data_IF_917976154044
#
_entry.id   IF_917976154044
#
_cell.length_a   1.000
_cell.length_b   1.000
_cell.length_c   1.000
_cell.angle_alpha   90.00
_cell.angle_beta   90.00
_cell.angle_gamma   90.00
#
_symmetry.space_group_name_H-M   'P 1'
#
loop_
_entity.id
_entity.type
_entity.pdbx_description
1 polymer ?
#
# COMPACT_ATOMS: atom_id res chain seq x y z
N UNK A 1 -14.31 -14.16 -1.79
CA UNK A 1 -13.31 -14.20 -0.77
C UNK A 1 -11.89 -14.35 -0.68
N UNK A 2 -11.25 -15.89 -1.54
CA UNK A 2 -9.86 -16.11 -2.03
C UNK A 2 -9.28 -14.76 -2.64
N UNK A 3 -9.68 -14.09 -2.84
CA UNK A 3 -8.25 -13.26 -4.15
C UNK A 3 -8.64 -12.07 -2.62
N UNK A 4 -9.47 -11.87 -1.60
CA UNK A 4 -9.34 -10.71 -0.66
C UNK A 4 -8.18 -11.26 0.07
N UNK A 5 -8.19 -12.40 0.39
CA UNK A 5 -7.86 -13.01 1.48
C UNK A 5 -6.07 -13.52 0.61
N UNK A 6 -5.87 -13.28 -0.39
CA UNK A 6 -4.25 -13.50 -1.09
C UNK A 6 -4.29 -12.13 -1.39
N UNK A 7 -4.84 -10.84 -1.18
CA UNK A 7 -4.29 -9.90 -1.21
C UNK A 7 -4.14 -9.14 0.09
N UNK A 8 -4.36 -9.71 0.63
CA UNK A 8 -4.12 -9.70 2.56
C UNK A 8 -2.82 -9.66 2.82
N UNK A 9 -3.08 -11.27 2.46
CA UNK A 9 -1.95 -12.44 2.59
C UNK A 9 -0.31 -11.40 2.25
N UNK A 10 -0.76 -10.80 0.64
CA UNK A 10 0.30 -10.10 0.37
C UNK A 10 0.75 -8.69 0.43
N UNK A 11 -0.22 -8.17 1.19
CA UNK A 11 0.01 -6.65 2.12
C UNK A 11 0.93 -6.93 3.37
N UNK A 12 0.52 -8.32 4.17
CA UNK A 12 1.23 -8.51 5.04
C UNK A 12 2.73 -9.20 5.10
N UNK A 13 3.26 -9.50 3.55
CA UNK A 13 4.69 -9.17 3.16
C UNK A 13 5.52 -8.92 2.96
N UNK A 14 4.99 -7.17 2.39
CA UNK A 14 5.73 -5.69 2.45
C UNK A 14 4.23 -5.41 2.12
N UNK A 15 3.89 -4.38 3.15
CA UNK A 15 2.95 -3.21 2.59
C UNK A 15 3.71 -2.12 1.44
N UNK A 16 4.91 -2.01 1.43
CA UNK A 16 5.22 -0.75 0.35
C UNK A 16 5.05 -1.43 -0.98
N UNK A 17 5.15 -2.68 -0.96
CA UNK A 17 5.14 -3.34 -2.71
C UNK A 17 3.92 -3.26 -3.32
N UNK A 18 3.92 -3.06 -5.12
CA UNK A 18 2.76 -1.94 -5.50
C UNK A 18 2.50 -3.82 -6.59
N UNK A 19 3.20 -4.76 -6.43
CA UNK A 19 3.28 -6.10 -6.99
C UNK A 19 4.36 -7.41 -6.62
N UNK A 20 3.70 -8.69 -6.47
CA UNK A 20 4.04 -9.74 -6.08
C UNK A 20 3.95 -11.05 -6.93
N UNK A 21 5.12 -11.89 -6.49
CA UNK A 21 5.33 -13.27 -7.24
C UNK A 21 4.45 -13.73 -7.08
N UNK A 22 4.12 -14.86 -7.46
CA UNK A 22 2.70 -15.84 -7.06
C UNK A 22 3.59 -16.82 -6.20
N UNK A 23 4.39 -17.07 -5.87
CA UNK A 23 5.65 -17.95 -4.95
C UNK A 23 6.47 -17.17 -4.53
N UNK A 24 7.17 -17.25 -3.41
CA UNK A 24 8.36 -17.10 -2.93
C UNK A 24 9.60 -17.38 -4.15
N UNK A 25 10.34 -16.58 -4.56
CA UNK A 25 11.06 -16.96 -5.59
C UNK A 25 12.03 -16.48 -6.30
N UNK A 26 12.40 -15.07 -5.48
CA UNK A 26 13.12 -13.80 -6.03
C UNK A 26 13.60 -12.92 -6.92
N UNK A 27 12.33 -13.07 -7.82
CA UNK A 27 11.97 -13.06 -9.04
C UNK A 27 11.86 -11.49 -8.87
N UNK A 28 12.32 -10.49 -9.59
CA UNK A 28 11.80 -8.94 -9.45
C UNK A 28 11.69 -8.51 -10.94
N UNK A 29 11.18 -7.18 -10.78
CA UNK A 29 11.05 -6.43 -11.94
C UNK A 29 12.36 -5.95 -12.43
N UNK A 30 12.73 -5.54 -12.14
CA UNK A 30 14.12 -4.82 -12.16
C UNK A 30 15.38 -5.19 -11.16
N UNK A 31 16.49 -6.13 -12.07
CA UNK A 31 17.56 -6.28 -10.70
C UNK A 31 18.65 -4.85 -10.37
N UNK A 32 18.47 -3.91 -10.87
CA UNK A 32 18.78 -2.71 -10.04
C UNK A 32 18.13 -1.95 -9.26
N UNK A 33 17.33 -1.95 -8.68
CA UNK A 33 16.20 -1.97 -7.87
C UNK A 33 17.05 -2.22 -6.43
N UNK A 34 17.38 -0.47 -5.55
CA UNK A 34 17.93 -0.51 -4.29
C UNK A 34 16.91 -0.23 -3.55
N UNK A 35 16.19 -1.20 -3.30
CA UNK A 35 15.07 -1.09 -1.71
C UNK A 35 15.03 -2.59 -1.23
N UNK A 36 14.52 -2.61 -0.14
CA UNK A 36 14.38 -3.77 0.81
C UNK A 36 13.60 -4.41 0.26
N UNK A 37 13.97 -6.21 -0.44
CA UNK A 37 13.26 -7.20 -1.34
C UNK A 37 13.56 -8.15 0.17
N UNK A 38 12.36 -8.72 -0.61
CA UNK A 38 11.89 -10.45 -0.44
C UNK A 38 11.55 -11.10 -1.02
N UNK A 39 11.95 -12.60 -1.00
CA UNK A 39 11.16 -13.36 -1.95
C UNK A 39 10.23 -13.36 -3.03
N UNK A 40 8.49 -12.74 -2.35
CA UNK A 40 7.46 -12.79 -2.85
C UNK A 40 7.36 -11.21 -3.33
N UNK A 41 8.15 -9.98 -3.71
CA UNK A 41 7.98 -8.79 -4.34
C UNK A 41 8.72 -8.55 -5.88
N UNK A 42 7.90 -8.54 -6.93
CA UNK A 42 8.08 -8.51 -7.66
C UNK A 42 8.40 -7.01 -8.12
N UNK A 43 7.66 -5.98 -7.65
CA UNK A 43 8.04 -4.39 -7.58
C UNK A 43 8.12 -4.24 -6.44
N UNK A 44 8.53 -3.15 -5.64
CA UNK A 44 8.60 -2.28 -4.30
C UNK A 44 8.19 -0.55 -4.43
N UNK A 45 7.50 -0.66 -5.60
CA UNK A 45 6.75 0.78 -5.57
C UNK A 45 5.62 1.34 -4.82
N UNK A 46 5.93 1.91 -4.15
CA UNK A 46 4.87 2.56 -2.62
C UNK A 46 3.81 3.56 -3.50
N UNK A 47 2.64 2.99 -3.77
CA UNK A 47 1.97 3.77 -3.73
C UNK A 47 0.67 3.31 -3.13
N UNK A 48 -0.21 4.86 -2.97
CA UNK A 48 -1.10 4.52 -1.76
C UNK A 48 -2.31 3.79 -2.27
N UNK A 49 -2.83 3.85 -3.51
CA UNK A 49 -4.00 3.51 -3.94
C UNK A 49 -3.41 1.98 -3.90
N UNK A 50 -2.37 1.40 -4.34
CA UNK A 50 -2.46 -0.12 -4.25
C UNK A 50 -2.80 -0.57 -2.72
N UNK A 51 -2.51 -0.07 -1.92
CA UNK A 51 -3.11 -0.30 -0.47
C UNK A 51 -5.30 -0.01 -0.08
N UNK A 52 -5.39 0.78 -1.61
CA UNK A 52 -6.88 1.07 -1.17
C UNK A 52 -7.80 0.15 -2.40
N UNK A 53 -7.19 -0.56 -2.85
CA UNK A 53 -8.02 -1.82 -3.85
C UNK A 53 -8.12 -3.25 -2.85
N UNK A 54 -7.43 -3.54 -2.02
CA UNK A 54 -8.15 -4.68 -1.25
C UNK A 54 -9.09 -4.41 -0.69
N UNK A 55 -9.07 -3.24 0.26
CA UNK A 55 -10.01 -2.78 1.19
C UNK A 55 -11.25 -2.72 0.66
N UNK A 56 -11.07 -1.78 -0.71
CA UNK A 56 -12.31 -1.17 -1.25
C UNK A 56 -12.54 -3.12 -1.78
N UNK A 57 -12.27 -3.87 -2.57
CA UNK A 57 -12.84 -5.12 -2.87
C UNK A 57 -13.40 -6.20 -2.02
N UNK A 58 -12.61 -6.00 -0.45
CA UNK A 58 -13.22 -6.44 0.24
C UNK A 58 -14.55 -6.05 0.65
N UNK A 59 -14.92 -5.00 0.58
CA UNK A 59 -16.20 -3.95 1.15
C UNK A 59 -17.18 -4.19 0.05
N UNK A 60 -17.06 -3.99 -1.09
CA UNK A 60 -17.95 -4.39 -2.16
C UNK A 60 -18.27 -5.46 -2.52
N UNK A 61 -17.39 -6.89 -2.40
CA UNK A 61 -17.81 -8.43 -2.44
C UNK A 61 -19.24 -8.61 -1.04
N UNK A 62 -18.65 -7.83 0.04
CA UNK A 62 -19.83 -8.08 1.35
C UNK A 62 -21.04 -7.18 0.89
N UNK A 63 -20.87 -5.82 0.52
CA UNK A 63 -22.22 -5.36 0.89
C UNK A 63 -23.40 -5.98 -1.16
N UNK A 64 -21.87 -6.51 -2.15
CA UNK A 64 -23.28 -7.05 -3.14
C UNK A 64 -23.47 -8.34 -2.75
N UNK A 65 -22.78 -9.09 -1.79
CA UNK A 65 -23.60 -10.96 -1.96
C UNK A 65 -23.64 -11.02 -0.55
N UNK A 66 -23.43 -10.35 0.49
CA UNK A 66 -23.30 -10.79 1.95
C UNK A 66 -22.11 -11.38 2.31
N UNK A 67 -21.23 -11.77 1.91
CA UNK A 67 -20.43 -12.46 1.99
C UNK A 67 -18.89 -11.86 3.55
N UNK A 68 -19.15 -12.58 4.39
CA UNK A 68 -18.31 -12.35 5.54
C UNK A 68 -16.78 -12.89 5.54
N UNK A 69 -16.93 -14.26 5.54
CA UNK A 69 -15.31 -15.02 5.31
C UNK A 69 -14.58 -14.32 5.15
N UNK A 70 -14.30 -13.60 3.96
CA UNK A 70 -13.43 -12.88 3.99
C UNK A 70 -12.48 -11.87 4.82
N UNK A 71 -13.43 -11.62 5.61
CA UNK A 71 -12.89 -10.52 7.15
C UNK A 71 -12.36 -11.87 8.44
N UNK A 72 -11.34 -12.59 7.67
CA UNK A 72 -10.72 -13.59 8.66
C UNK A 72 -9.85 -12.66 9.57
N UNK A 73 -9.31 -13.32 10.60
CA UNK A 73 -7.98 -12.66 11.26
C UNK A 73 -6.53 -11.97 10.16
N UNK A 74 -6.58 -12.63 9.12
CA UNK A 74 -5.46 -11.98 8.34
C UNK A 74 -5.66 -10.76 7.68
N UNK A 75 -7.36 -10.34 7.46
CA UNK A 75 -8.03 -9.45 7.18
C UNK A 75 -7.60 -8.26 7.83
N UNK A 76 -8.39 -8.52 9.16
CA UNK A 76 -8.25 -7.54 10.38
C UNK A 76 -6.54 -7.21 10.64
N UNK A 77 -5.38 -7.80 10.70
CA UNK A 77 -4.31 -7.67 10.95
C UNK A 77 -3.65 -7.00 9.47
N UNK A 78 -3.59 -7.28 8.42
CA UNK A 78 -3.49 -6.70 7.23
C UNK A 78 -3.91 -5.12 7.44
N UNK A 79 -5.48 -4.53 7.73
CA UNK A 79 -6.15 -3.42 7.48
C UNK A 79 -5.41 -2.72 8.70
N UNK A 80 -5.07 -3.22 9.65
CA UNK A 80 -3.91 -2.46 10.86
C UNK A 80 -2.46 -2.50 9.96
N UNK A 81 -2.28 -3.29 9.95
CA UNK A 81 -1.11 -2.53 8.99
C UNK A 81 -0.54 -1.90 7.98
N UNK A 82 -1.91 -1.84 7.37
CA UNK A 82 -1.98 -0.31 6.17
C UNK A 82 -2.59 0.54 6.99
N UNK A 83 -3.11 0.50 8.02
CA UNK A 83 -3.59 2.12 8.58
C UNK A 83 -2.36 2.45 9.34
N UNK A 84 -1.15 1.27 10.19
CA UNK A 84 0.25 2.16 10.75
C UNK A 84 1.05 2.49 9.59
N UNK A 85 0.85 2.18 8.17
CA UNK A 85 1.65 2.46 7.42
C UNK A 85 1.19 3.48 6.95
N UNK A 86 -0.02 4.14 6.89
CA UNK A 86 -0.47 5.74 6.37
C UNK A 86 -0.54 5.96 7.42
N UNK A 87 0.24 5.91 8.90
CA UNK A 87 -0.02 6.60 10.03
C UNK A 87 1.50 7.15 9.72
N UNK A 88 2.64 6.30 9.57
CA UNK A 88 3.71 6.58 9.75
C UNK A 88 3.93 7.40 8.49
N UNK A 89 3.68 7.19 7.28
CA UNK A 89 3.91 8.18 6.25
C UNK A 89 3.17 9.37 5.97
N UNK A 90 2.29 9.70 7.54
CA UNK A 90 1.84 11.18 7.61
C UNK A 90 3.28 11.47 7.87
N UNK A 91 4.25 11.33 8.28
CA UNK A 91 5.34 12.51 8.14
C UNK A 91 6.80 11.32 7.79
N UNK A 92 7.31 11.28 6.46
CA UNK A 92 8.42 10.38 6.03
C UNK A 92 9.33 10.43 6.28
N UNK A 93 9.89 11.51 7.27
CA UNK A 93 11.02 11.24 8.46
C UNK A 93 11.09 10.42 8.94
N UNK A 94 10.17 9.42 9.48
CA UNK A 94 9.71 8.31 10.31
C UNK A 94 9.58 7.30 9.25
N UNK A 95 9.70 7.46 8.08
CA UNK A 95 9.51 6.35 6.79
C UNK A 95 10.84 5.20 6.89
N UNK A 96 10.91 3.67 7.40
CA UNK A 96 11.71 2.94 6.56
C UNK A 96 12.14 2.86 4.98
N UNK A 97 10.96 2.98 4.19
CA UNK A 97 11.10 3.08 2.62
C UNK A 97 12.05 3.94 2.09
N UNK A 98 12.79 3.59 1.12
CA UNK A 98 13.55 3.98 -0.17
C UNK A 98 13.69 2.95 -1.01
N UNK A 99 13.58 4.30 -1.95
CA UNK A 99 13.71 3.01 -3.40
C UNK A 99 14.67 4.17 -4.62
N UNK A 100 15.63 3.50 -4.91
CA UNK A 100 16.33 4.06 -5.85
C UNK A 100 16.32 3.11 -7.41
N UNK A 101 16.46 3.37 -8.61
CA UNK A 101 16.45 2.61 -9.85
C UNK A 101 17.80 2.83 -10.62
N UNK A 102 18.25 1.85 -11.23
CA UNK A 102 19.44 2.49 -11.74
C UNK A 102 19.07 2.66 -13.64
N UNK A 103 18.66 4.05 -13.89
CA UNK A 103 17.51 3.88 -15.04
C UNK A 103 18.14 5.51 -15.32
N UNK A 104 17.44 5.37 -16.46
CA UNK A 104 18.38 6.97 -17.54
C UNK A 104 16.52 8.19 -17.40
N UNK A 105 15.68 7.15 -17.02
CA UNK A 105 14.45 7.47 -16.95
C UNK A 105 14.03 8.41 -15.32
N UNK A 106 13.71 9.39 -15.55
CA UNK A 106 13.92 10.29 -13.96
C UNK A 106 12.44 9.67 -13.37
N UNK A 107 11.32 9.46 -14.14
CA UNK A 107 10.05 9.06 -13.79
C UNK A 107 10.22 7.84 -12.66
N UNK A 108 11.22 7.11 -12.98
CA UNK A 108 11.35 5.71 -12.58
C UNK A 108 12.06 5.18 -11.19
N UNK A 109 12.54 6.55 -10.88
CA UNK A 109 13.00 6.53 -9.29
C UNK A 109 13.04 7.69 -8.74
N UNK A 110 13.28 7.93 -7.21
CA UNK A 110 13.20 8.44 -6.42
C UNK A 110 14.74 9.62 -6.61
N UNK A 111 14.55 10.75 -5.67
CA UNK A 111 15.63 11.48 -5.57
C UNK A 111 16.02 11.48 -4.49
N UNK A 112 17.20 12.18 -4.04
CA UNK A 112 17.19 12.43 -2.13
C UNK A 112 17.78 10.47 -2.26
N UNK A 113 18.57 10.43 -2.76
CA UNK A 113 19.09 8.81 -2.11
C UNK A 113 17.85 8.08 -2.20
N UNK A 114 16.71 7.92 -2.83
CA UNK A 114 15.72 6.76 -2.36
C UNK A 114 14.89 7.55 -1.87
N UNK A 115 14.76 8.94 -0.93
CA UNK A 115 13.90 9.70 0.10
C UNK A 115 12.98 10.04 -0.83
N UNK A 116 13.24 10.67 -1.56
CA UNK A 116 11.70 11.32 -2.82
C UNK A 116 11.94 13.05 -2.47
N UNK A 117 11.07 13.78 -3.24
CA UNK A 117 10.94 14.89 -3.10
C UNK A 117 10.46 15.34 -1.48
N UNK A 118 11.47 16.97 -1.67
CA UNK A 118 10.89 17.73 0.02
C UNK A 118 9.06 17.62 0.15
N UNK A 119 8.96 17.96 1.08
CA UNK A 119 8.00 18.01 1.93
C UNK A 119 7.54 18.47 3.53
N UNK A 120 6.28 18.59 3.21
CA UNK A 120 5.66 19.42 4.75
C UNK A 120 4.63 18.41 5.08
N UNK A 121 4.55 18.30 6.42
CA UNK A 121 3.76 17.21 7.44
C UNK A 121 2.03 17.90 7.24
N UNK A 122 1.45 17.65 6.30
CA UNK A 122 -0.08 17.83 6.39
C UNK A 122 -1.40 17.27 6.35
N UNK A 123 -0.65 16.23 7.52
CA UNK A 123 -1.72 15.67 7.85
C UNK A 123 -2.51 13.81 6.88
N UNK A 124 -2.05 13.98 5.05
CA UNK A 124 -1.86 13.78 4.42
C UNK A 124 -0.94 12.33 3.99
N UNK A 125 -1.29 11.06 4.11
CA UNK A 125 0.04 10.20 3.94
C UNK A 125 0.65 10.18 2.69
N UNK A 126 1.81 10.12 2.77
CA UNK A 126 2.90 9.93 1.52
C UNK A 126 3.31 9.36 0.17
N UNK A 127 2.84 9.45 -0.73
CA UNK A 127 3.42 8.63 -1.54
C UNK A 127 4.54 8.55 -2.40
N UNK A 128 5.40 6.97 -3.11
CA UNK A 128 6.24 7.60 -3.51
C UNK A 128 5.95 7.14 -5.66
N UNK A 129 5.10 6.98 -5.66
CA UNK A 129 5.05 6.34 -6.93
C UNK A 129 3.56 6.91 -7.36
N UNK A 130 3.01 6.99 -8.43
CA UNK A 130 1.43 7.53 -8.57
C UNK A 130 0.94 6.20 -9.29
N UNK A 131 -0.26 5.56 -9.79
CA UNK A 131 -0.76 4.82 -10.32
C UNK A 131 -0.47 4.23 -11.77
N UNK A 132 0.17 5.12 -12.08
CA UNK A 132 0.80 5.13 -13.74
C UNK A 132 2.78 4.58 -13.47
N UNK A 133 2.73 4.37 -12.51
CA UNK A 133 4.24 3.92 -11.99
C UNK A 133 5.69 4.96 -12.15
N UNK A 134 5.14 5.99 -12.12
CA UNK A 134 5.98 7.15 -12.48
C UNK A 134 5.92 7.49 -10.96
N UNK A 135 7.22 8.43 -10.23
CA UNK A 135 7.28 8.75 -9.32
C UNK A 135 6.84 10.23 -9.02
N UNK A 136 6.43 10.66 -7.97
CA UNK A 136 5.26 11.69 -7.39
C UNK A 136 6.59 12.91 -7.35
N UNK A 137 5.99 13.67 -8.43
CA UNK A 137 6.98 14.99 -8.07
C UNK A 137 6.69 16.17 -7.07
N UNK A 138 5.33 16.07 -6.35
CA UNK A 138 4.80 16.39 -5.07
C UNK A 138 4.65 14.94 -4.29
N UNK A 139 5.14 15.47 -3.04
CA UNK A 139 4.93 14.02 -2.04
C UNK A 139 3.74 13.54 -1.40
N UNK A 140 2.49 14.50 -1.92
CA UNK A 140 1.18 13.86 -1.69
C UNK A 140 0.30 13.80 -3.00
N UNK A 141 -0.06 12.28 -3.64
CA UNK A 141 -0.39 12.19 -4.77
C UNK A 141 -2.03 12.48 -3.76
N UNK A 142 -3.02 13.95 -4.05
CA UNK A 142 -4.55 13.51 -3.74
C UNK A 142 -5.41 13.05 -4.37
N UNK A 143 -5.30 12.57 -5.52
CA UNK A 143 -6.22 11.72 -5.45
C UNK A 143 -6.74 10.28 -4.79
N UNK A 144 -5.11 9.48 -4.48
CA UNK A 144 -4.79 8.37 -3.86
C UNK A 144 -4.94 8.62 -2.28
N UNK A 145 -4.84 9.87 -1.68
CA UNK A 145 -5.18 10.26 -0.67
C UNK A 145 -7.04 10.60 -0.26
N UNK A 146 -7.63 10.81 -1.57
CA UNK A 146 -8.85 10.96 -1.26
C UNK A 146 -9.62 9.54 -1.36
N UNK A 147 -9.18 8.52 -2.36
CA UNK A 147 -9.39 7.29 -2.23
C UNK A 147 -9.31 6.24 -0.75
N UNK A 148 -7.75 6.55 -0.29
CA UNK A 148 -7.78 6.50 0.82
C UNK A 148 -8.69 6.79 2.11
N UNK A 149 -9.29 8.19 1.91
CA UNK A 149 -10.57 8.59 2.93
C UNK A 149 -11.93 7.86 2.70
N UNK A 150 -12.24 7.61 1.42
CA UNK A 150 -13.22 6.61 1.37
C UNK A 150 -12.79 5.36 1.62
N UNK A 151 -11.79 4.57 1.47
CA UNK A 151 -11.74 2.78 2.05
C UNK A 151 -12.05 2.80 3.72
N UNK A 152 -11.65 4.25 4.00
CA UNK A 152 -11.49 4.20 5.77
C UNK A 152 -12.74 4.20 6.07
N UNK A 153 -13.88 5.13 5.51
CA UNK A 153 -14.99 4.94 6.00
C UNK A 153 -15.30 3.26 5.89
N UNK A 154 -15.40 2.65 4.30
CA UNK A 154 -15.22 0.95 4.59
C UNK A 154 -14.55 0.15 5.43
N UNK A 155 -13.69 0.74 5.90
CA UNK A 155 -12.87 -0.10 7.07
C UNK A 155 -14.00 0.14 8.23
N UNK A 156 -14.45 1.29 8.16
CA UNK A 156 -14.86 1.73 9.77
C UNK A 156 -16.43 0.40 9.89
N UNK A 157 -17.20 0.66 8.49
CA UNK A 157 -18.16 -0.23 8.29
C UNK A 157 -18.19 -1.78 8.42
N UNK A 158 -16.86 -2.04 8.58
CA UNK A 158 -16.75 -3.34 8.51
C UNK A 158 -16.54 -3.64 9.55
N UNK A 159 -15.46 -2.99 10.39
CA UNK A 159 -15.41 -3.15 11.77
C UNK A 159 -16.23 -2.71 12.55
N UNK A 160 -17.02 -2.45 12.38
CA UNK A 160 -18.27 -2.15 12.86
C UNK A 160 -19.20 -2.61 12.92
N UNK A 161 -19.36 -3.90 11.72
CA UNK A 161 -20.20 -5.02 11.65
C UNK A 161 -19.55 -6.55 12.26
N UNK A 162 -17.97 -6.40 12.59
CA UNK A 162 -17.25 -7.54 13.46
C UNK A 162 -17.00 -7.35 14.66
N UNK A 163 -18.24 -6.17 15.44
CA UNK A 163 -17.90 -5.57 16.59
C UNK A 163 -16.03 -4.96 17.31
N UNK A 164 -15.92 -4.61 16.21
CA UNK A 164 -14.35 -4.09 16.29
C UNK A 164 -13.87 -3.01 16.75
N UNK A 165 -14.82 -2.16 16.88
CA UNK A 165 -14.81 -1.08 16.34
C UNK A 165 -14.03 0.08 17.56
N UNK A 166 -14.08 -0.63 18.67
CA UNK A 166 -12.99 0.00 19.96
C UNK A 166 -10.96 -0.47 19.92
N UNK A 167 -11.26 -1.22 18.49
CA UNK A 167 -9.72 -2.47 18.57
C UNK A 167 -8.78 -1.62 17.85
#
# INVERSE_FOLDING_TARGET
AGLVKRQMTLVLKDPYANSFNIEENWKGHHETDHTDLNGWIWERKYEVDSLCYPLQLAYLLWKETGETSQFDEIFVVATKEILHLWTVEQDHNNSPYRFVRDTDRKEDTLVNDGFGPDFAVTGMTWSAFRPSDDCCQYSYLIPSNMFAVVVLGYVQEIFAELNLADS
#
